data_IF_200333673139
#
_entry.id   IF_200333673139
#
_cell.length_a   1.000
_cell.length_b   1.000
_cell.length_c   1.000
_cell.angle_alpha   90.00
_cell.angle_beta   90.00
_cell.angle_gamma   90.00
#
_symmetry.space_group_name_H-M   'P 1'
#
loop_
_entity.id
_entity.type
_entity.pdbx_description
1 polymer ?
#
# COMPACT_ATOMS: atom_id res chain seq x y z
N UNK A 1 -25.40 5.63 -9.58
CA UNK A 1 -25.36 4.64 -8.17
C UNK A 1 -26.25 3.67 -7.71
N UNK A 2 -27.79 4.14 -8.55
CA UNK A 2 -28.69 3.17 -7.48
C UNK A 2 -28.19 1.43 -8.91
N UNK A 3 -27.33 1.53 -10.02
CA UNK A 3 -27.17 0.26 -10.72
C UNK A 3 -26.39 -0.67 -9.81
N UNK A 4 -25.13 0.48 -9.24
CA UNK A 4 -24.13 -0.64 -8.66
C UNK A 4 -24.54 -1.10 -7.18
N UNK A 5 -25.26 -0.54 -6.90
CA UNK A 5 -25.99 -0.77 -5.46
C UNK A 5 -27.25 -2.07 -5.94
N UNK A 6 -28.02 -1.93 -6.63
CA UNK A 6 -28.49 -3.03 -7.18
C UNK A 6 -27.52 -4.65 -7.54
N UNK A 7 -26.77 -3.78 -8.67
CA UNK A 7 -25.17 -5.23 -8.66
C UNK A 7 -25.20 -5.35 -7.48
N UNK A 8 -24.54 -5.28 -7.12
CA UNK A 8 -23.57 -5.78 -5.16
C UNK A 8 -24.43 -6.47 -4.81
N UNK A 9 -25.39 -5.86 -4.62
CA UNK A 9 -27.09 -6.46 -3.56
C UNK A 9 -26.99 -7.98 -4.32
N UNK A 10 -27.75 -7.83 -5.21
CA UNK A 10 -27.86 -9.35 -6.48
C UNK A 10 -26.74 -10.32 -6.24
N UNK A 11 -25.71 -9.69 -6.76
CA UNK A 11 -24.13 -10.63 -6.44
C UNK A 11 -24.24 -11.28 -5.11
N UNK A 12 -23.79 -10.42 -4.24
CA UNK A 12 -23.87 -10.98 -2.89
C UNK A 12 -24.86 -11.99 -2.35
N UNK A 13 -26.55 -11.48 -2.59
CA UNK A 13 -27.51 -12.47 -2.15
C UNK A 13 -27.03 -14.07 -2.84
N UNK A 14 -26.63 -13.74 -4.40
CA UNK A 14 -27.09 -15.63 -4.89
C UNK A 14 -25.23 -15.82 -4.47
N UNK A 15 -23.92 -15.64 -4.19
CA UNK A 15 -23.21 -16.35 -3.40
C UNK A 15 -23.76 -16.79 -2.25
N UNK A 16 -24.34 -16.05 -0.82
CA UNK A 16 -24.54 -16.23 0.10
C UNK A 16 -25.86 -17.24 0.42
N UNK A 17 -26.64 -17.34 -0.64
CA UNK A 17 -27.71 -18.42 -1.03
C UNK A 17 -27.19 -19.93 -1.48
N UNK A 18 -25.90 -19.92 -2.50
CA UNK A 18 -25.56 -20.92 -3.00
C UNK A 18 -23.86 -21.45 -2.39
N UNK A 19 -23.96 -21.16 -0.87
CA UNK A 19 -22.99 -21.01 -0.20
C UNK A 19 -22.65 -22.59 -0.01
N UNK A 20 -21.91 -24.00 -0.47
CA UNK A 20 -21.46 -25.17 -0.26
C UNK A 20 -20.26 -25.63 0.75
N UNK A 21 -19.06 -24.73 0.80
CA UNK A 21 -17.98 -25.15 1.48
C UNK A 21 -18.35 -24.40 2.47
N UNK A 22 -18.36 -25.67 3.91
CA UNK A 22 -18.12 -25.09 5.29
C UNK A 22 -16.59 -24.75 5.55
N UNK A 23 -16.61 -23.99 6.72
CA UNK A 23 -16.05 -23.60 7.38
C UNK A 23 -15.64 -24.76 8.59
N UNK A 24 -14.07 -24.97 8.46
CA UNK A 24 -14.15 -26.35 9.75
C UNK A 24 -12.65 -25.88 10.02
N UNK A 25 -12.51 -26.24 11.14
CA UNK A 25 -11.13 -26.26 12.00
C UNK A 25 -10.71 -24.97 13.31
N UNK A 26 -9.67 -24.96 13.29
CA UNK A 26 -9.29 -23.94 14.37
C UNK A 26 -9.10 -22.60 13.94
N UNK A 27 -9.34 -21.62 15.35
CA UNK A 27 -9.46 -19.88 14.65
C UNK A 27 -7.86 -19.67 15.49
N UNK A 28 -7.03 -19.03 14.32
CA UNK A 28 -6.10 -18.68 14.78
C UNK A 28 -5.50 -17.35 14.57
N UNK A 29 -5.17 -17.02 15.26
CA UNK A 29 -4.25 -15.10 14.45
C UNK A 29 -2.71 -15.20 14.63
N UNK A 30 -2.75 -14.23 14.11
CA UNK A 30 -1.11 -13.41 14.45
C UNK A 30 -1.14 -12.32 13.87
N UNK A 31 -0.47 -11.10 14.90
CA UNK A 31 -0.32 -10.02 14.79
C UNK A 31 1.38 -9.02 15.08
N UNK A 32 1.71 -8.50 14.18
CA UNK A 32 3.10 -7.90 14.39
C UNK A 32 2.74 -6.24 14.19
N UNK A 33 3.27 -5.44 14.76
CA UNK A 33 3.70 -4.30 14.45
C UNK A 33 5.00 -4.08 13.70
N UNK A 34 5.29 -3.83 12.88
CA UNK A 34 6.82 -3.69 11.66
C UNK A 34 7.17 -1.96 11.36
N UNK A 35 8.56 -2.02 12.01
CA UNK A 35 8.86 -1.10 10.77
C UNK A 35 9.15 -0.88 9.74
N UNK A 36 8.24 -0.04 8.67
CA UNK A 36 8.11 -0.44 7.41
C UNK A 36 8.89 0.52 6.52
N UNK A 37 9.83 1.54 7.61
CA UNK A 37 10.62 2.60 6.95
C UNK A 37 12.30 1.89 7.04
N UNK A 38 12.74 0.53 7.21
CA UNK A 38 13.69 -0.01 7.24
C UNK A 38 13.57 -1.70 7.50
N UNK A 39 12.86 -2.17 6.46
CA UNK A 39 12.77 -3.78 6.62
C UNK A 39 13.73 -4.43 4.92
N UNK A 40 14.47 -5.38 5.57
CA UNK A 40 15.43 -5.72 4.81
C UNK A 40 14.70 -6.51 3.85
N UNK A 41 15.01 -6.68 2.34
CA UNK A 41 13.66 -7.69 2.19
C UNK A 41 14.80 -8.56 1.21
N UNK A 42 14.83 -9.86 1.56
CA UNK A 42 15.60 -10.79 1.38
C UNK A 42 14.68 -11.44 0.07
N UNK A 43 14.68 -12.02 -1.10
CA UNK A 43 14.47 -12.75 -2.27
C UNK A 43 14.01 -12.50 -3.47
N UNK A 44 14.25 -13.18 -4.40
CA UNK A 44 14.16 -12.56 -5.84
C UNK A 44 15.34 -12.80 -6.40
N UNK A 45 15.62 -13.93 -7.56
CA UNK A 45 16.46 -13.36 -8.58
C UNK A 45 17.59 -12.58 -8.57
N UNK A 46 17.79 -11.56 -8.03
CA UNK A 46 18.13 -10.60 -7.71
C UNK A 46 19.62 -10.47 -6.29
N UNK A 47 20.68 -9.92 -6.67
CA UNK A 47 21.70 -10.45 -5.82
C UNK A 47 21.75 -9.32 -5.13
N UNK A 48 21.48 -8.48 -5.38
CA UNK A 48 21.21 -7.00 -4.61
C UNK A 48 20.21 -7.29 -3.27
N UNK A 49 20.62 -6.54 -2.03
CA UNK A 49 19.79 -6.55 -0.89
C UNK A 49 19.23 -5.36 -1.36
N UNK A 50 18.29 -5.59 -1.13
CA UNK A 50 16.81 -4.21 -1.37
C UNK A 50 16.41 -4.12 -0.05
N UNK A 51 15.82 -2.65 0.20
CA UNK A 51 15.75 -2.40 1.47
C UNK A 51 14.17 -1.13 1.28
N UNK A 52 12.80 -1.09 2.41
CA UNK A 52 12.17 -0.38 2.29
C UNK A 52 12.65 1.61 2.54
N UNK A 53 11.98 2.05 1.97
CA UNK A 53 12.43 3.56 2.61
C UNK A 53 11.67 4.08 3.41
N UNK A 54 11.98 5.16 4.06
CA UNK A 54 11.45 6.04 4.99
C UNK A 54 9.92 7.24 4.15
N UNK A 55 8.86 6.89 4.66
CA UNK A 55 7.43 7.40 3.50
C UNK A 55 8.20 8.55 3.29
N UNK A 56 7.28 8.32 1.94
CA UNK A 56 7.73 9.97 0.89
C UNK A 56 5.80 9.82 -0.26
N UNK A 57 5.92 10.91 -0.19
CA UNK A 57 4.63 10.91 -1.19
C UNK A 57 5.09 11.35 -2.90
N UNK A 58 4.97 11.00 -3.82
CA UNK A 58 5.17 11.11 -5.56
C UNK A 58 4.62 12.45 -5.91
N UNK A 59 5.12 13.06 -6.89
CA UNK A 59 4.42 14.10 -7.32
C UNK A 59 2.59 14.16 -7.77
N UNK A 60 2.92 12.70 -8.40
CA UNK A 60 1.09 12.62 -8.84
C UNK A 60 0.11 11.75 -7.74
N UNK A 61 0.95 11.87 -6.70
CA UNK A 61 -0.07 12.06 -5.41
C UNK A 61 -1.12 13.25 -5.84
N UNK A 62 -0.77 13.97 -5.86
CA UNK A 62 -1.21 15.51 -5.78
C UNK A 62 -2.12 15.57 -7.23
N UNK A 63 -2.04 14.75 -8.25
CA UNK A 63 -3.21 14.21 -9.27
C UNK A 63 -4.28 13.45 -9.52
N UNK A 64 -4.48 13.13 -8.05
CA UNK A 64 -5.42 12.25 -7.57
C UNK A 64 -5.88 11.33 -8.56
N UNK A 65 -6.99 10.57 -9.02
CA UNK A 65 -7.28 9.83 -10.12
C UNK A 65 -8.75 9.89 -10.73
N UNK A 66 -9.07 9.13 -11.82
CA UNK A 66 -9.79 9.57 -12.28
C UNK A 66 -11.31 9.74 -11.24
N UNK A 67 -11.83 8.69 -10.54
CA UNK A 67 -12.87 8.89 -9.56
C UNK A 67 -13.16 10.28 -8.72
N UNK A 68 -11.74 11.14 -8.13
CA UNK A 68 -11.73 11.97 -7.66
C UNK A 68 -9.94 12.75 -8.29
N UNK A 69 -10.22 14.03 -9.33
CA UNK A 69 -8.93 14.90 -9.85
C UNK A 69 -8.62 15.48 -8.51
N UNK A 70 -7.50 15.26 -8.84
CA UNK A 70 -6.39 16.15 -8.10
C UNK A 70 -6.54 17.86 -8.34
N UNK A 71 -5.73 18.53 -7.17
CA UNK A 71 -5.75 19.80 -7.90
C UNK A 71 -4.59 20.47 -8.60
N UNK A 72 -4.41 21.70 -9.00
CA UNK A 72 -3.68 21.82 -10.25
C UNK A 72 -2.95 21.60 -10.94
N UNK A 73 -1.93 21.48 -12.08
CA UNK A 73 -1.69 20.77 -12.99
C UNK A 73 -0.62 19.89 -12.78
N UNK A 74 -0.98 19.17 -11.35
CA UNK A 74 -0.50 17.63 -11.34
C UNK A 74 -0.84 16.46 -12.45
N UNK A 75 -0.15 15.37 -12.96
CA UNK A 75 -0.32 14.44 -13.60
C UNK A 75 0.24 13.40 -13.05
N UNK A 76 -0.77 12.46 -13.47
CA UNK A 76 -0.31 10.78 -13.15
C UNK A 76 0.53 10.16 -13.95
N UNK A 77 1.42 9.82 -13.41
CA UNK A 77 2.82 9.00 -14.45
C UNK A 77 3.78 9.60 -14.51
N UNK A 78 4.06 11.21 -13.83
CA UNK A 78 5.09 12.04 -13.22
C UNK A 78 5.76 11.43 -12.99
N UNK A 79 7.18 10.95 -13.75
CA UNK A 79 8.66 10.50 -13.31
C UNK A 79 9.53 11.44 -13.02
N UNK A 80 9.73 13.00 -13.48
CA UNK A 80 10.29 13.98 -13.28
C UNK A 80 9.66 15.27 -12.70
N UNK A 81 10.03 15.91 -11.38
CA UNK A 81 10.31 16.63 -10.53
C UNK A 81 9.91 18.42 -11.96
N UNK A 82 8.84 19.02 -11.70
CA UNK A 82 8.95 20.17 -12.92
C UNK A 82 9.79 21.25 -11.63
N UNK A 83 10.46 22.23 -12.13
CA UNK A 83 11.46 23.30 -11.72
C UNK A 83 10.58 24.38 -10.35
N UNK A 84 8.75 24.58 -10.95
CA UNK A 84 8.08 25.03 -9.86
C UNK A 84 7.92 24.99 -8.51
N UNK A 85 7.43 23.34 -8.80
CA UNK A 85 6.89 22.49 -7.26
C UNK A 85 8.25 21.85 -6.94
N UNK A 86 9.79 21.88 -7.11
CA UNK A 86 10.66 21.65 -6.59
C UNK A 86 10.97 22.66 -5.50
N UNK A 87 10.64 24.01 -6.23
CA UNK A 87 11.38 24.96 -5.33
C UNK A 87 10.41 25.07 -3.82
N UNK A 88 8.57 24.55 -4.03
CA UNK A 88 7.64 24.45 -3.50
C UNK A 88 8.29 23.36 -2.25
N UNK A 89 8.71 22.26 -2.85
CA UNK A 89 9.38 20.96 -1.80
C UNK A 89 10.51 21.33 -1.54
N UNK A 90 11.08 22.30 -1.44
CA UNK A 90 12.30 22.58 -0.91
C UNK A 90 12.23 23.61 0.23
N UNK A 91 11.31 24.20 -0.21
CA UNK A 91 10.42 25.27 1.10
C UNK A 91 10.15 24.57 2.16
N UNK A 92 9.05 23.74 1.85
CA UNK A 92 8.32 22.91 2.85
C UNK A 92 9.44 21.84 3.66
N UNK A 93 9.93 20.81 3.12
CA UNK A 93 11.20 20.20 3.79
C UNK A 93 11.90 19.62 2.31
N UNK A 94 13.07 19.93 1.94
CA UNK A 94 14.12 19.36 1.06
C UNK A 94 13.87 18.33 1.45
N UNK A 95 13.83 17.10 0.49
CA UNK A 95 14.14 15.59 0.81
C UNK A 95 15.83 15.24 0.92
N UNK A 96 16.29 14.38 1.50
CA UNK A 96 17.48 14.05 2.14
C UNK A 96 17.85 13.24 0.30
N UNK A 97 19.05 12.71 0.09
CA UNK A 97 19.77 12.53 -1.27
C UNK A 97 19.72 11.25 -1.14
N UNK A 98 19.57 10.40 0.29
CA UNK A 98 19.60 9.18 0.48
C UNK A 98 17.54 8.72 0.67
N UNK A 99 16.70 9.50 0.85
CA UNK A 99 15.55 9.80 0.12
C UNK A 99 14.86 9.46 -0.62
N UNK A 100 15.69 10.49 -2.17
CA UNK A 100 15.51 10.53 -2.98
C UNK A 100 16.08 9.46 -4.27
N UNK A 101 17.43 8.86 -3.69
CA UNK A 101 17.73 7.63 -4.39
C UNK A 101 17.17 6.17 -3.94
N UNK A 102 16.26 6.16 -2.74
CA UNK A 102 15.17 4.63 -2.21
C UNK A 102 14.26 4.83 -2.86
N UNK A 103 13.86 5.87 -3.08
CA UNK A 103 12.42 6.37 -3.67
C UNK A 103 12.33 6.24 -5.33
N UNK A 104 13.76 6.31 -6.13
CA UNK A 104 13.78 6.31 -7.61
C UNK A 104 13.09 5.58 -8.19
N UNK A 105 12.31 5.01 -9.38
CA UNK A 105 12.25 6.76 -10.07
C UNK A 105 11.08 7.54 -9.53
N UNK A 106 10.64 7.90 -8.35
CA UNK A 106 9.39 8.43 -7.98
C UNK A 106 10.13 9.82 -7.39
N UNK A 107 9.53 10.89 -8.26
CA UNK A 107 9.76 12.40 -7.61
C UNK A 107 9.24 12.74 -6.43
N UNK A 108 9.74 12.98 -5.83
CA UNK A 108 9.34 12.75 -4.49
C UNK A 108 8.51 14.69 -4.32
N UNK A 109 7.51 14.72 -3.67
CA UNK A 109 6.46 15.70 -3.39
C UNK A 109 6.46 16.84 -2.10
N UNK A 110 6.19 15.39 -1.47
CA UNK A 110 6.44 15.25 0.32
C UNK A 110 7.10 14.31 0.76
N UNK A 111 8.09 14.36 1.67
CA UNK A 111 8.91 14.00 2.19
C UNK A 111 8.43 14.01 3.82
N UNK A 112 7.38 13.26 3.76
CA UNK A 112 6.83 13.01 5.03
C UNK A 112 7.57 12.04 6.13
N UNK A 113 8.34 10.99 5.70
CA UNK A 113 9.32 10.22 6.80
C UNK A 113 10.56 11.12 7.48
N UNK A 114 10.72 12.54 6.57
CA UNK A 114 12.06 13.38 7.49
C UNK A 114 10.31 14.89 8.06
N UNK A 115 9.32 14.86 8.20
CA UNK A 115 9.11 15.58 8.84
C UNK A 115 7.90 15.53 10.31
N UNK A 116 8.33 16.25 11.15
CA UNK A 116 7.89 15.75 12.38
C UNK A 116 6.70 16.71 13.27
N UNK A 117 7.14 17.73 12.55
CA UNK A 117 6.50 18.95 13.02
C UNK A 117 4.65 19.12 12.50
N UNK A 118 3.94 19.11 13.74
CA UNK A 118 4.07 18.96 15.17
C UNK A 118 4.47 17.78 15.78
N UNK A 119 3.84 16.76 14.87
CA UNK A 119 3.93 15.29 14.73
C UNK A 119 4.34 14.56 13.03
N UNK A 120 4.93 13.27 13.52
CA UNK A 120 5.27 12.46 12.41
C UNK A 120 3.93 12.67 10.92
N UNK A 121 4.31 12.99 10.09
CA UNK A 121 2.98 12.99 8.91
C UNK A 121 2.82 11.71 8.47
N UNK A 122 3.67 10.87 8.29
CA UNK A 122 2.86 9.63 8.07
C UNK A 122 3.73 8.27 9.01
N UNK A 123 2.77 7.09 9.27
CA UNK A 123 3.75 5.66 10.72
C UNK A 123 4.90 5.50 9.49
N UNK A 124 5.59 5.43 10.50
CA UNK A 124 6.94 4.20 10.18
C UNK A 124 6.18 3.16 10.66
N UNK A 125 5.55 3.14 11.84
CA UNK A 125 4.89 1.32 12.85
C UNK A 125 3.54 1.21 12.12
N UNK A 126 3.52 0.28 11.50
CA UNK A 126 2.23 -0.03 11.02
C UNK A 126 2.16 -1.83 11.20
N UNK A 127 0.60 -2.03 11.24
CA UNK A 127 0.18 -3.51 11.60
C UNK A 127 0.31 -4.53 10.53
N UNK A 128 0.35 -5.31 10.89
CA UNK A 128 0.27 -6.31 9.41
C UNK A 128 -0.12 -7.50 10.66
N UNK A 129 -1.48 -8.32 9.98
CA UNK A 129 -2.16 -9.36 10.94
C UNK A 129 -3.08 -10.33 9.58
N UNK A 130 -2.95 -11.68 9.96
CA UNK A 130 -3.10 -13.03 9.51
C UNK A 130 -3.81 -13.54 10.80
N UNK A 131 -5.56 -14.33 9.77
CA UNK A 131 -6.41 -14.62 11.10
C UNK A 131 -6.75 -15.93 10.03
N UNK A 132 -6.98 -16.86 10.48
CA UNK A 132 -7.39 -18.21 10.05
C UNK A 132 -8.27 -18.63 10.65
N UNK A 133 -9.28 -18.82 9.87
CA UNK A 133 -10.87 -19.57 10.22
C UNK A 133 -10.87 -20.84 9.77
N UNK A 134 -10.59 -22.05 10.26
CA UNK A 134 -10.74 -23.38 9.41
C UNK A 134 -9.58 -23.28 8.29
N UNK A 135 -10.43 -23.35 7.18
CA UNK A 135 -9.78 -23.19 5.69
C UNK A 135 -9.68 -21.94 5.18
N UNK A 136 -9.95 -21.03 5.51
CA UNK A 136 -9.77 -19.93 5.26
C UNK A 136 -8.99 -18.70 6.19
N UNK A 137 -8.34 -18.02 5.11
CA UNK A 137 -6.93 -16.89 5.73
C UNK A 137 -7.78 -15.71 5.45
N UNK A 138 -7.61 -14.83 6.33
CA UNK A 138 -7.75 -13.32 6.35
C UNK A 138 -6.84 -12.66 6.14
N UNK A 139 -6.17 -11.23 5.44
CA UNK A 139 -5.03 -10.73 5.55
C UNK A 139 -5.63 -9.40 5.98
N UNK A 140 -5.09 -8.74 6.95
CA UNK A 140 -5.20 -7.83 7.18
C UNK A 140 -4.21 -6.96 7.17
N UNK A 141 -4.21 -5.93 6.40
CA UNK A 141 -3.12 -4.76 5.53
C UNK A 141 -3.06 -3.41 5.81
N UNK A 142 -2.41 -2.63 6.11
CA UNK A 142 -2.67 -1.22 6.23
C UNK A 142 -2.22 -0.38 5.18
N UNK A 143 -2.93 -0.90 3.72
CA UNK A 143 -3.08 -0.03 2.64
C UNK A 143 -3.69 -0.85 1.75
N UNK A 144 -3.96 0.16 0.80
CA UNK A 144 -4.46 0.34 -0.80
C UNK A 144 -4.10 -0.98 -1.36
N UNK A 145 -4.43 -2.29 -1.47
CA UNK A 145 -3.67 -2.86 -2.56
C UNK A 145 -3.72 -3.47 -3.93
N UNK A 146 -3.12 -3.10 -4.84
CA UNK A 146 -3.42 -3.27 -6.40
C UNK A 146 -3.60 -4.70 -6.53
N UNK A 147 -4.37 -4.80 -7.86
CA UNK A 147 -5.37 -5.86 -8.16
C UNK A 147 -3.87 -7.37 -8.14
N UNK A 148 -2.93 -6.80 -8.79
CA UNK A 148 -1.47 -7.47 -8.82
C UNK A 148 -0.76 -7.63 -8.19
N UNK A 149 -0.35 -6.74 -6.81
CA UNK A 149 0.24 -6.98 -5.66
C UNK A 149 -0.95 -8.08 -4.77
N UNK A 150 -1.96 -7.82 -4.54
CA UNK A 150 -2.60 -8.64 -4.36
C UNK A 150 -2.88 -10.27 -4.49
N UNK A 151 -2.92 -9.84 -5.32
CA UNK A 151 -3.00 -11.91 -6.50
C UNK A 151 -1.39 -12.35 -6.19
N UNK A 152 -0.49 -11.44 -6.24
CA UNK A 152 0.92 -12.06 -5.53
C UNK A 152 0.98 -12.63 -3.94
N UNK A 153 0.61 -11.59 -3.21
CA UNK A 153 0.57 -11.42 -1.73
C UNK A 153 -0.41 -13.27 -1.74
N UNK A 154 -1.40 -12.88 -2.22
CA UNK A 154 -2.64 -14.37 -1.70
C UNK A 154 -1.65 -15.64 -2.71
N UNK A 155 -0.88 -15.30 -3.25
CA UNK A 155 0.00 -16.88 -4.10
C UNK A 155 0.63 -16.97 -3.12
N UNK A 156 1.75 -16.55 -2.24
CA UNK A 156 2.97 -16.38 -1.49
C UNK A 156 2.05 -16.94 -0.31
N UNK A 157 1.34 -16.40 0.34
CA UNK A 157 0.64 -16.89 1.49
C UNK A 157 -0.09 -17.88 1.44
N UNK A 158 -0.60 -18.54 0.48
CA UNK A 158 -1.23 -19.30 -0.20
C UNK A 158 -0.20 -20.98 0.12
N UNK A 159 1.34 -20.61 -0.31
CA UNK A 159 2.37 -21.70 -0.49
C UNK A 159 2.64 -22.08 1.09
N UNK A 160 2.49 -20.99 1.84
CA UNK A 160 3.09 -21.14 3.13
C UNK A 160 2.03 -21.46 4.02
N UNK A 161 0.84 -20.77 4.14
CA UNK A 161 -0.24 -21.28 5.23
C UNK A 161 -0.66 -22.81 4.78
N UNK A 162 -1.05 -23.67 5.42
CA UNK A 162 -1.88 -25.11 5.51
C UNK A 162 -3.07 -24.76 5.71
N UNK A 163 -3.69 -24.63 5.03
CA UNK A 163 -5.48 -24.13 4.55
C UNK A 163 -6.31 -25.81 4.77
#
# INVERSE_FOLDING_TARGET
>A
MLTLKLIISSLFQELFKTARRRLSGPVLFIHQYLDMSNVELEGGNDTHRRRTCKPAMGFSFAAGTIDCPGEFDFLQGTTKGSTLWNIVVDFIRRPSSELKQCHSPKPILLATGEMSLPYKWQPDIVPTQIIKIGNLAVLGLPAEITTMAGRRLRNAVKGVIIL
#
